data_IF_943643912717
#
_entry.id   IF_943643912717
#
_cell.length_a   1.000
_cell.length_b   1.000
_cell.length_c   1.000
_cell.angle_alpha   90.00
_cell.angle_beta   90.00
_cell.angle_gamma   90.00
#
_symmetry.space_group_name_H-M   'P 1'
#
loop_
_entity.id
_entity.type
_entity.pdbx_description
1 polymer ?
#
# COMPACT_ATOMS: atom_id res chain seq x y z
N UNK A 1 -5.32 12.59 12.35
CA UNK A 1 -5.97 11.19 12.20
C UNK A 1 -5.75 10.06 11.49
N UNK A 2 -5.73 8.59 11.55
CA UNK A 2 -5.41 7.66 10.91
C UNK A 2 -7.18 7.25 10.68
N UNK A 3 -7.43 7.14 9.27
CA UNK A 3 -8.72 6.54 9.04
C UNK A 3 -9.01 4.92 9.92
N UNK A 4 -8.41 3.85 9.59
CA UNK A 4 -8.78 2.45 10.28
C UNK A 4 -7.39 2.50 11.04
N UNK A 5 -6.70 1.91 12.07
CA UNK A 5 -5.98 1.58 12.84
C UNK A 5 -6.15 -0.08 12.90
N UNK A 6 -5.28 -0.88 13.17
CA UNK A 6 -5.50 -1.98 12.44
C UNK A 6 -3.90 -2.86 13.58
N UNK A 7 -3.83 -3.54 14.58
CA UNK A 7 -2.63 -3.85 15.04
C UNK A 7 -2.73 -5.59 15.82
N UNK A 8 -1.57 -6.08 15.75
CA UNK A 8 -1.48 -7.29 16.97
C UNK A 8 -2.88 -8.61 16.34
N UNK A 9 -3.66 -8.77 15.17
CA UNK A 9 -4.25 -9.38 14.91
C UNK A 9 -3.95 -11.35 14.25
N UNK A 10 -2.87 -11.14 14.47
CA UNK A 10 -2.03 -12.41 13.52
C UNK A 10 -2.39 -13.51 15.30
N UNK A 11 -2.49 -13.21 16.47
CA UNK A 11 -2.00 -14.12 17.76
C UNK A 11 -3.13 -14.27 18.22
N UNK A 12 -4.37 -14.09 17.75
CA UNK A 12 -6.09 -14.34 18.11
C UNK A 12 -6.88 -15.07 16.82
N UNK A 13 -7.35 -16.14 17.05
CA UNK A 13 -8.01 -17.28 16.32
C UNK A 13 -9.34 -16.21 15.91
N UNK A 14 -9.19 -16.04 14.54
CA UNK A 14 -10.15 -15.40 13.79
C UNK A 14 -10.25 -13.76 13.93
N UNK A 15 -9.24 -13.20 14.34
CA UNK A 15 -9.70 -11.72 14.36
C UNK A 15 -8.86 -10.75 12.82
N UNK A 16 -9.72 -10.91 11.81
CA UNK A 16 -9.30 -10.90 10.36
C UNK A 16 -9.96 -8.90 10.52
N UNK A 17 -9.76 -8.07 9.93
CA UNK A 17 -10.37 -6.86 9.17
C UNK A 17 -11.06 -7.40 8.08
N UNK A 18 -12.23 -7.61 7.71
CA UNK A 18 -13.01 -6.97 6.76
C UNK A 18 -13.68 -5.86 6.23
N UNK A 19 -13.28 -5.49 4.99
CA UNK A 19 -13.69 -3.82 4.52
C UNK A 19 -13.89 -4.41 3.35
N UNK A 20 -15.60 -3.89 2.75
CA UNK A 20 -15.98 -4.14 1.81
C UNK A 20 -16.71 -3.33 1.20
N UNK A 21 -16.90 -2.70 -0.03
CA UNK A 21 -17.86 -1.35 -0.74
C UNK A 21 -17.37 -0.20 0.56
N UNK A 22 -16.07 0.63 0.60
CA UNK A 22 -15.81 1.17 1.24
C UNK A 22 -15.27 2.42 0.89
N UNK A 23 -14.96 3.76 1.61
CA UNK A 23 -14.82 4.72 1.73
C UNK A 23 -13.93 5.45 1.93
N UNK A 24 -12.48 5.77 2.37
CA UNK A 24 -11.74 6.37 3.21
C UNK A 24 -10.97 7.70 2.98
N UNK A 25 -11.29 8.50 3.25
CA UNK A 25 -11.09 10.16 2.42
C UNK A 25 -10.12 11.08 3.41
N UNK A 26 -9.34 11.90 3.05
CA UNK A 26 -8.78 13.16 3.91
C UNK A 26 -8.32 12.87 5.40
N UNK A 27 -7.82 11.59 5.41
CA UNK A 27 -6.85 11.10 6.73
C UNK A 27 -5.28 12.23 6.87
N UNK A 28 -5.16 12.63 8.47
CA UNK A 28 -4.10 13.41 8.14
C UNK A 28 -3.04 13.21 8.49
N UNK A 29 -3.12 11.27 8.76
CA UNK A 29 -1.99 10.56 8.65
C UNK A 29 -2.02 9.61 7.97
N UNK A 30 -2.07 8.74 8.20
CA UNK A 30 -2.42 7.21 7.33
C UNK A 30 -3.98 6.83 6.71
N UNK A 31 -4.54 6.56 5.88
CA UNK A 31 -5.98 6.45 5.26
C UNK A 31 -6.14 4.69 6.23
N UNK A 32 -4.91 3.66 5.74
CA UNK A 32 -5.15 2.23 6.34
C UNK A 32 -4.02 2.16 7.29
N UNK A 33 -3.18 2.06 8.62
CA UNK A 33 -2.46 1.57 9.10
C UNK A 33 -2.32 0.56 9.69
N UNK A 34 -2.38 -0.43 8.89
CA UNK A 34 -2.17 -2.16 9.56
C UNK A 34 -0.63 -2.61 10.09
N UNK A 35 -0.24 -2.96 11.16
CA UNK A 35 0.86 -3.22 12.29
C UNK A 35 0.23 -4.35 12.60
N UNK A 36 1.30 -5.68 11.43
CA UNK A 36 0.96 -7.27 12.34
C UNK A 36 -0.32 -7.97 12.20
N UNK A 37 -1.07 -7.45 11.09
CA UNK A 37 -2.65 -7.62 10.79
C UNK A 37 -2.90 -8.90 10.03
N UNK A 38 -4.06 -9.17 9.52
CA UNK A 38 -4.41 -9.85 8.72
C UNK A 38 -5.81 -8.93 8.42
N UNK A 39 -5.89 -8.26 6.81
CA UNK A 39 -6.69 -7.57 6.48
C UNK A 39 -6.87 -8.17 4.76
N UNK A 40 -8.86 -8.42 4.93
CA UNK A 40 -9.15 -8.57 3.15
C UNK A 40 -9.77 -7.12 2.84
N UNK A 41 -9.66 -6.83 1.84
CA UNK A 41 -10.72 -5.88 1.02
C UNK A 41 -11.12 -5.91 0.17
N UNK A 42 -12.45 -5.44 -0.20
CA UNK A 42 -12.87 -5.77 -1.36
C UNK A 42 -13.61 -4.60 -1.69
N UNK A 43 -13.53 -3.74 -3.07
CA UNK A 43 -14.16 -2.60 -3.54
C UNK A 43 -13.82 -1.20 -2.64
N UNK A 44 -12.35 -1.01 -2.13
CA UNK A 44 -11.79 -0.30 -1.31
C UNK A 44 -11.36 1.24 -2.17
N UNK A 45 -11.95 2.24 -1.77
CA UNK A 45 -11.25 3.61 -2.55
C UNK A 45 -10.40 4.49 -1.26
N UNK A 46 -8.91 4.18 -1.21
CA UNK A 46 -8.86 5.39 -0.37
C UNK A 46 -7.70 6.31 -0.95
N UNK A 47 -8.34 7.41 -0.77
CA UNK A 47 -7.17 8.78 -1.08
C UNK A 47 -7.10 10.26 0.07
N UNK A 48 -6.08 10.82 -0.32
CA UNK A 48 -5.63 11.93 0.18
C UNK A 48 -5.74 11.50 2.06
N UNK A 49 -4.35 11.13 1.95
CA UNK A 49 -4.03 10.46 2.76
C UNK A 49 -2.34 11.68 3.45
N UNK A 50 -2.30 12.07 4.58
CA UNK A 50 -1.02 12.91 4.89
C UNK A 50 0.44 12.24 4.89
N UNK A 51 0.27 10.82 4.98
CA UNK A 51 0.67 9.90 4.97
C UNK A 51 0.52 9.50 3.75
N UNK A 52 0.79 7.34 3.83
CA UNK A 52 0.07 6.15 2.74
C UNK A 52 -1.47 6.41 2.90
N UNK A 53 -2.02 6.12 2.19
CA UNK A 53 -3.25 5.63 1.99
C UNK A 53 -3.08 4.26 2.51
N UNK A 54 -2.79 3.42 2.23
CA UNK A 54 -2.46 2.16 2.80
C UNK A 54 -0.80 1.77 3.15
N UNK A 55 -0.75 1.41 4.41
CA UNK A 55 0.31 1.34 4.90
C UNK A 55 0.22 -0.48 5.73
N UNK A 56 0.88 -1.47 5.16
CA UNK A 56 1.39 -2.74 5.97
C UNK A 56 2.41 -2.77 6.48
N UNK A 57 2.23 -2.72 7.24
CA UNK A 57 4.19 -3.10 8.40
C UNK A 57 4.03 -4.23 9.53
N UNK A 58 5.38 -4.04 9.56
CA UNK A 58 5.80 -5.12 10.87
C UNK A 58 5.47 -6.71 10.35
N UNK A 59 4.75 -7.18 9.44
CA UNK A 59 4.35 -8.78 8.95
C UNK A 59 2.70 -8.65 8.96
N UNK A 60 1.83 -9.92 8.64
CA UNK A 60 0.88 -9.77 8.71
C UNK A 60 0.45 -10.57 7.38
N UNK A 61 -1.54 -10.45 6.90
CA UNK A 61 -1.55 -11.68 5.55
C UNK A 61 -2.53 -10.61 5.26
N UNK A 62 -2.62 -9.91 3.63
CA UNK A 62 -3.08 -8.83 3.54
C UNK A 62 -3.51 -9.73 1.98
N UNK A 63 -5.34 -9.24 1.49
CA UNK A 63 -5.63 -10.14 0.18
C UNK A 63 -6.76 -8.59 -0.05
N UNK A 64 -6.48 -7.93 -0.91
CA UNK A 64 -6.60 -6.90 -1.93
C UNK A 64 -7.20 -6.95 -3.09
N UNK A 65 -8.75 -6.61 -3.64
CA UNK A 65 -9.10 -6.80 -4.99
C UNK A 65 -10.10 -6.12 -5.25
N UNK A 66 -9.84 -5.14 -6.39
CA UNK A 66 -10.95 -4.46 -6.79
C UNK A 66 -10.78 -3.02 -5.93
N UNK A 67 -9.57 -2.49 -5.49
CA UNK A 67 -9.20 -1.46 -4.63
C UNK A 67 -8.76 -0.29 -5.46
N UNK A 68 -8.79 1.08 -5.39
CA UNK A 68 -7.72 2.14 -5.62
C UNK A 68 -7.62 2.96 -4.52
N UNK A 69 -5.94 2.68 -4.73
CA UNK A 69 -5.46 2.95 -3.01
C UNK A 69 -4.84 4.24 -4.12
N UNK A 70 -4.93 5.66 -3.87
CA UNK A 70 -4.41 6.75 -4.42
C UNK A 70 -4.25 7.91 -3.11
N UNK A 71 -3.14 8.57 -3.69
CA UNK A 71 -3.02 9.76 -2.80
C UNK A 71 -2.64 11.35 -3.13
N UNK A 72 -3.92 11.73 -3.51
CA UNK A 72 -3.84 13.14 -3.87
C UNK A 72 -3.86 13.69 -2.79
N UNK A 73 -2.84 13.47 -2.13
CA UNK A 73 -2.80 14.85 -1.04
C UNK A 73 -2.28 16.25 -1.02
N UNK A 74 -2.81 17.06 -0.97
CA UNK A 74 -2.24 18.64 -1.29
C UNK A 74 -1.76 19.78 0.07
N UNK A 75 -2.07 19.42 1.73
CA UNK A 75 -1.87 20.40 2.12
C UNK A 75 -0.78 20.13 2.71
N UNK A 76 0.17 19.17 2.83
CA UNK A 76 1.85 19.65 3.47
C UNK A 76 2.69 18.29 2.70
N UNK A 77 3.82 18.74 2.95
CA UNK A 77 4.58 17.32 1.99
C UNK A 77 4.38 16.31 3.05
N UNK A 78 4.43 15.14 2.15
CA UNK A 78 4.46 13.59 2.31
C UNK A 78 5.24 12.92 2.44
N UNK A 79 5.76 12.01 3.04
CA UNK A 79 7.03 11.16 2.91
C UNK A 79 7.18 10.24 2.40
N UNK A 80 5.58 9.24 2.59
CA UNK A 80 5.50 8.10 1.90
C UNK A 80 4.77 7.86 0.58
N UNK A 81 4.87 6.69 -0.21
CA UNK A 81 3.41 6.51 -0.98
C UNK A 81 2.42 6.87 -0.75
N UNK A 82 1.36 5.59 -1.54
CA UNK A 82 0.28 5.73 -1.66
C UNK A 82 -0.09 4.33 -1.01
N UNK A 83 0.90 3.74 -1.34
CA UNK A 83 0.50 2.12 -0.56
C UNK A 83 2.22 1.95 -0.56
N UNK A 84 2.73 1.54 0.75
CA UNK A 84 3.80 1.07 1.87
C UNK A 84 3.57 -0.27 2.19
N UNK A 85 4.40 -0.99 1.62
CA UNK A 85 4.76 -2.70 2.31
C UNK A 85 5.70 -2.66 2.94
N UNK A 86 6.30 -3.51 4.40
CA UNK A 86 7.56 -3.51 5.49
C UNK A 86 7.08 -4.60 5.80
N UNK A 87 8.08 -5.35 6.09
CA UNK A 87 7.92 -6.63 6.83
C UNK A 87 8.79 -6.28 8.46
N UNK A 88 8.85 -4.76 8.65
CA UNK A 88 9.79 -4.29 9.97
C UNK A 88 8.54 -3.07 10.22
N UNK A 89 8.82 -2.76 11.48
CA UNK A 89 8.93 -1.26 12.28
C UNK A 89 9.89 -0.91 12.75
N UNK A 90 10.12 0.36 12.98
CA UNK A 90 10.64 1.57 13.49
C UNK A 90 10.24 2.04 14.39
N UNK A 91 10.47 1.64 16.07
CA UNK A 91 9.80 2.39 17.15
C UNK A 91 10.25 3.63 17.63
N UNK A 92 9.78 4.75 18.46
CA UNK A 92 9.76 5.81 18.88
C UNK A 92 11.15 5.99 19.23
N UNK A 93 11.70 5.17 19.39
CA UNK A 93 13.33 5.38 20.08
C UNK A 93 14.28 5.21 18.33
N UNK A 94 13.83 4.73 17.23
CA UNK A 94 14.68 4.90 16.20
C UNK A 94 14.79 3.30 16.04
N UNK A 95 14.81 2.29 16.78
CA UNK A 95 15.35 0.63 16.87
C UNK A 95 14.07 0.22 15.72
N UNK A 96 14.98 -1.03 15.40
CA UNK A 96 13.94 -1.69 14.54
C UNK A 96 13.13 -2.91 15.31
N UNK A 97 12.08 -2.63 15.21
CA UNK A 97 11.68 -4.03 15.77
C UNK A 97 11.40 -5.16 14.13
N UNK A 98 11.87 -5.88 14.47
CA UNK A 98 12.01 -7.23 13.44
C UNK A 98 10.49 -7.67 14.11
N UNK A 99 9.77 -8.71 13.47
CA UNK A 99 8.91 -8.73 12.44
C UNK A 99 8.42 -10.30 12.13
N UNK A 100 7.42 -10.16 11.27
CA UNK A 100 6.66 -11.34 10.98
C UNK A 100 6.63 -11.63 9.75
N UNK A 101 6.54 -12.90 9.49
CA UNK A 101 5.87 -13.15 7.09
C UNK A 101 5.18 -12.17 7.05
N UNK A 102 5.20 -11.48 6.13
CA UNK A 102 4.58 -10.92 5.28
C UNK A 102 3.86 -11.02 4.30
N UNK A 103 2.99 -11.63 4.36
CA UNK A 103 2.18 -11.95 2.48
C UNK A 103 1.25 -10.99 2.17
N UNK A 104 1.26 -10.36 1.04
CA UNK A 104 0.84 -8.78 0.46
C UNK A 104 0.05 -9.87 -0.89
N UNK A 105 -1.11 -9.41 -1.14
CA UNK A 105 -1.91 -10.00 -2.46
C UNK A 105 -3.08 -8.48 -2.71
N UNK A 106 -2.88 -8.62 -3.71
CA UNK A 106 -3.39 -7.13 -4.89
C UNK A 106 -3.59 -7.36 -6.60
N UNK A 107 -5.27 -7.57 -6.51
CA UNK A 107 -5.72 -7.27 -7.96
C UNK A 107 -6.58 -6.69 -8.15
N UNK A 108 -6.65 -6.69 -9.35
CA UNK A 108 -7.69 -5.92 -10.42
C UNK A 108 -7.56 -4.15 -9.82
N UNK A 109 -6.39 -3.50 -9.48
CA UNK A 109 -6.16 -2.28 -8.53
C UNK A 109 -5.43 -1.48 -9.11
N UNK A 110 -6.10 -0.37 -8.72
CA UNK A 110 -4.94 1.32 -8.83
C UNK A 110 -4.34 1.66 -8.08
N UNK A 111 -3.42 1.90 -7.80
CA UNK A 111 -1.79 2.53 -6.84
C UNK A 111 -1.40 3.49 -7.89
N UNK A 112 -2.04 4.85 -7.49
CA UNK A 112 -1.52 6.30 -8.16
C UNK A 112 -1.59 7.12 -6.70
N UNK A 113 -1.19 8.27 -7.65
CA UNK A 113 -1.10 9.74 -6.74
C UNK A 113 -0.16 10.76 -7.60
N UNK A 114 0.05 11.73 -6.44
CA UNK A 114 0.40 12.76 -6.75
C UNK A 114 1.98 12.70 -6.73
N UNK A 115 2.73 11.79 -6.40
CA UNK A 115 4.17 11.62 -6.38
C UNK A 115 4.70 10.81 -7.50
N UNK A 116 5.78 10.70 -7.54
CA UNK A 116 6.39 10.07 -8.64
C UNK A 116 6.57 8.52 -8.21
N UNK A 117 6.70 7.99 -7.33
CA UNK A 117 6.73 6.91 -6.81
C UNK A 117 5.28 6.15 -6.07
N UNK A 118 4.67 5.66 -6.06
CA UNK A 118 3.48 5.61 -5.46
C UNK A 118 3.39 4.04 -4.54
N UNK A 119 4.35 3.36 -4.79
CA UNK A 119 4.65 2.03 -4.20
C UNK A 119 6.00 2.12 -3.94
N UNK A 120 5.73 1.67 -2.48
CA UNK A 120 7.20 0.89 -2.02
C UNK A 120 7.02 -0.30 -1.13
N UNK A 121 7.85 -1.52 -1.52
CA UNK A 121 8.57 -2.33 -0.79
C UNK A 121 10.16 -2.42 -0.16
N UNK A 122 9.91 -2.33 1.59
CA UNK A 122 11.05 -2.65 2.10
C UNK A 122 11.23 -4.01 2.76
N UNK A 123 12.04 -4.52 2.85
CA UNK A 123 12.31 -5.54 3.59
C UNK A 123 13.69 -5.47 4.36
N UNK A 124 13.34 -5.87 5.66
CA UNK A 124 14.49 -5.99 6.83
C UNK A 124 14.74 -6.94 7.19
N UNK A 125 15.82 -7.43 6.60
CA UNK A 125 16.76 -8.86 7.47
C UNK A 125 16.02 -9.91 6.50
N UNK A 126 16.50 -11.51 6.49
CA UNK A 126 15.97 -12.69 5.68
C UNK A 126 14.34 -13.33 6.39
N UNK A 127 13.73 -12.42 6.87
CA UNK A 127 12.13 -12.56 7.23
C UNK A 127 11.45 -12.73 5.89
N UNK A 128 10.47 -13.62 5.50
CA UNK A 128 9.63 -13.85 4.48
C UNK A 128 9.24 -12.44 4.22
N UNK A 129 9.10 -11.50 3.11
CA UNK A 129 7.73 -10.83 2.66
C UNK A 129 7.82 -11.07 0.98
N UNK A 130 6.40 -11.50 1.20
CA UNK A 130 6.29 -12.25 -0.20
C UNK A 130 5.37 -11.53 -0.78
N UNK A 131 4.87 -11.33 -1.66
CA UNK A 131 4.24 -10.05 -2.39
C UNK A 131 3.54 -10.42 -3.72
N UNK A 132 2.37 -10.38 -4.12
CA UNK A 132 2.12 -10.56 -5.14
C UNK A 132 1.13 -9.38 -6.13
N UNK A 133 1.57 -8.78 -7.23
CA UNK A 133 0.52 -7.63 -7.72
C UNK A 133 -0.43 -8.71 -9.51
N UNK A 134 -1.51 -7.86 -9.19
CA UNK A 134 -2.27 -8.99 -10.38
C UNK A 134 -3.23 -8.32 -10.78
N UNK A 135 -3.19 -8.08 -12.58
CA UNK A 135 -3.71 -6.91 -13.13
C UNK A 135 -4.13 -5.77 -12.76
N UNK A 136 -3.15 -5.02 -12.36
CA UNK A 136 -3.07 -3.47 -11.31
C UNK A 136 -2.11 -2.67 -12.04
N UNK A 137 -3.04 -1.50 -11.82
CA UNK A 137 -2.33 -0.28 -12.60
C UNK A 137 -1.53 0.47 -11.79
N UNK A 138 0.39 0.74 -11.82
CA UNK A 138 0.81 1.00 -10.60
C UNK A 138 1.78 2.45 -11.51
N UNK A 139 1.86 3.71 -10.39
CA UNK A 139 2.59 4.53 -10.96
C UNK A 139 3.99 4.48 -9.97
N UNK A 140 4.94 4.23 -10.90
CA UNK A 140 6.28 4.16 -10.13
C UNK A 140 7.14 4.34 -11.26
N UNK A 141 7.31 6.03 -11.51
CA UNK A 141 8.41 6.38 -12.07
C UNK A 141 9.46 7.05 -11.34
N UNK A 142 10.55 5.96 -11.65
CA UNK A 142 11.53 6.16 -11.04
C UNK A 142 13.13 6.83 -12.19
N UNK A 143 12.96 7.82 -12.10
CA UNK A 143 13.71 9.21 -12.99
C UNK A 143 14.80 9.21 -12.54
N UNK A 144 15.38 8.59 -11.43
CA UNK A 144 16.56 8.75 -10.46
C UNK A 144 17.35 7.08 -10.65
N UNK A 145 17.09 6.16 -11.15
CA UNK A 145 17.17 4.98 -11.05
C UNK A 145 17.63 4.69 -9.73
N UNK A 146 17.04 5.11 -8.72
CA UNK A 146 17.40 4.46 -7.41
C UNK A 146 16.84 3.02 -7.11
N UNK A 147 15.62 2.53 -7.79
CA UNK A 147 14.98 1.21 -7.33
C UNK A 147 15.83 0.03 -8.44
N UNK A 148 16.87 0.89 -9.57
CA UNK A 148 17.26 -0.03 -10.72
C UNK A 148 18.28 -1.29 -9.93
N UNK A 149 17.60 -2.05 -10.51
CA UNK A 149 18.68 -3.44 -9.98
C UNK A 149 17.80 -4.19 -8.50
N UNK A 150 17.38 -3.40 -8.24
CA UNK A 150 16.59 -4.16 -6.85
C UNK A 150 15.72 -4.95 -6.95
N UNK A 151 15.45 -6.44 -6.47
CA UNK A 151 14.63 -7.31 -6.98
C UNK A 151 13.17 -7.07 -6.50
N UNK A 152 13.30 -6.36 -5.81
CA UNK A 152 11.52 -5.95 -5.35
C UNK A 152 10.96 -5.40 -6.54
N UNK A 153 11.67 -4.61 -6.87
CA UNK A 153 11.17 -3.42 -8.13
C UNK A 153 11.11 -4.66 -10.10
N UNK A 154 11.65 -5.41 -9.91
CA UNK A 154 11.99 -5.93 -11.14
C UNK A 154 10.54 -6.61 -11.51
N UNK A 155 9.94 -5.35 -12.21
CA UNK A 155 8.19 -5.60 -12.90
C UNK A 155 7.78 -6.71 -14.16
N UNK A 156 9.11 -7.20 -14.60
CA UNK A 156 9.27 -8.45 -15.25
C UNK A 156 9.46 -10.05 -14.51
N UNK A 157 9.21 -10.00 -13.07
CA UNK A 157 9.12 -11.11 -12.56
C UNK A 157 7.53 -11.22 -12.17
N UNK A 158 7.00 -12.46 -12.73
CA UNK A 158 5.66 -13.04 -12.98
C UNK A 158 5.05 -13.54 -11.63
N UNK A 159 6.40 -14.00 -10.92
CA UNK A 159 5.59 -14.39 -9.67
C UNK A 159 5.76 -13.35 -8.34
N UNK A 160 5.86 -12.12 -8.85
CA UNK A 160 5.49 -10.94 -8.13
C UNK A 160 4.36 -10.39 -9.04
N UNK A 161 4.72 -10.00 -9.75
CA UNK A 161 3.68 -8.91 -10.73
C UNK A 161 3.51 -9.84 -12.14
N UNK A 162 2.03 -9.79 -11.90
CA UNK A 162 1.35 -10.51 -13.20
C UNK A 162 0.17 -9.63 -13.70
N UNK A 163 0.32 -9.16 -15.49
CA UNK A 163 -0.47 -8.10 -16.05
C UNK A 163 -0.42 -6.97 -15.35
N UNK A 164 0.90 -6.07 -15.27
CA UNK A 164 1.11 -4.72 -15.09
C UNK A 164 0.90 -3.83 -16.17
N UNK A 165 0.53 -2.50 -15.64
CA UNK A 165 0.23 -1.09 -16.51
C UNK A 165 0.93 -0.40 -15.38
N UNK A 166 2.10 0.07 -16.09
CA UNK A 166 2.69 1.05 -15.19
C UNK A 166 2.70 1.87 -15.86
N UNK A 167 2.46 3.36 -15.11
CA UNK A 167 2.93 4.72 -15.36
C UNK A 167 1.36 5.59 -16.43
N UNK A 168 0.44 4.38 -16.35
CA UNK A 168 -0.55 4.68 -16.96
C UNK A 168 -1.24 5.86 -16.35
N UNK A 169 -2.04 7.05 -17.04
CA UNK A 169 -3.15 7.92 -16.54
C UNK A 169 -4.64 6.84 -16.40
N UNK A 170 -4.92 7.48 -15.14
CA UNK A 170 -6.30 6.70 -14.87
C UNK A 170 -7.70 7.38 -15.14
N UNK A 171 -6.85 8.73 -15.61
CA UNK A 171 -8.13 9.33 -16.01
C UNK A 171 -9.45 9.71 -14.90
N UNK A 172 -8.87 9.50 -13.84
CA UNK A 172 -10.37 10.03 -13.09
C UNK A 172 -10.57 11.67 -13.35
N UNK A 173 -12.17 11.35 -12.94
CA UNK A 173 -12.81 12.69 -12.98
C UNK A 173 -12.16 13.97 -12.34
N UNK A 174 -11.83 13.54 -10.64
CA UNK A 174 -11.28 14.70 -9.85
C UNK A 174 -10.79 13.97 -8.47
N UNK A 175 -9.54 13.72 -9.21
CA UNK A 175 -9.14 13.24 -8.13
C UNK A 175 -8.71 14.41 -6.63
N UNK A 176 -8.53 15.19 -6.97
CA UNK A 176 -8.66 16.51 -5.55
C UNK A 176 -9.86 16.50 -4.93
N UNK A 177 -11.23 16.16 -5.39
CA UNK A 177 -12.15 16.51 -5.16
C UNK A 177 -12.86 14.97 -4.85
N UNK A 178 -12.37 14.03 -4.79
CA UNK A 178 -12.25 12.39 -4.56
C UNK A 178 -13.60 11.96 -5.72
N UNK A 179 -13.58 12.27 -6.59
CA UNK A 179 -14.33 11.62 -7.94
C UNK A 179 -13.15 10.82 -8.57
N UNK A 180 -13.10 9.64 -7.80
CA UNK A 180 -11.99 8.75 -8.88
C UNK A 180 -12.98 7.32 -9.00
N UNK A 181 -13.95 7.84 -10.24
CA UNK A 181 -14.34 7.01 -11.01
C UNK A 181 -14.04 7.67 -12.62
N UNK A 182 -13.93 6.81 -13.63
CA UNK A 182 -13.46 7.03 -14.74
C UNK A 182 -14.60 7.11 -15.95
#
# INVERSE_FOLDING_TARGET
TIGIYTEDQLNTNNNQLIINNSKIYNSSNFGIFAKSSSVTASNLVINKSGQSSFAATYGGEYDLTHCTITNFWNNSFRQFPSLLITNYWIDSDGEILNNSNLNFNISNSIISGNENIEFLVEQYDDTNLNFKFKNCMIKFNDFNDIFTGQGNYNFSNLEKYENIFLNLNADFKNEYNNELFI
#
